data_IF_077580002420
#
_entry.id   IF_077580002420
#
_cell.length_a   1.000
_cell.length_b   1.000
_cell.length_c   1.000
_cell.angle_alpha   90.00
_cell.angle_beta   90.00
_cell.angle_gamma   90.00
#
_symmetry.space_group_name_H-M   'P 1'
#
loop_
_entity.id
_entity.type
_entity.pdbx_description
1 polymer ?
#
# COMPACT_ATOMS: atom_id res chain seq x y z
N UNK A 1 18.03 -1.44 -22.08
CA UNK A 1 16.67 -1.09 -21.74
C UNK A 1 15.41 -2.15 -21.48
N UNK A 2 15.34 -3.13 -21.56
CA UNK A 2 14.24 -4.15 -21.12
C UNK A 2 14.53 -4.04 -19.32
N UNK A 3 15.32 -4.22 -18.56
CA UNK A 3 15.28 -4.00 -17.27
C UNK A 3 14.53 -2.87 -16.62
N UNK A 4 14.98 -1.78 -17.15
CA UNK A 4 13.94 -0.04 -16.54
C UNK A 4 12.56 -0.72 -17.16
N UNK A 5 12.12 -1.09 -18.19
CA UNK A 5 10.85 -1.08 -18.07
C UNK A 5 9.97 -2.42 -17.35
N UNK A 6 10.82 -3.44 -16.93
CA UNK A 6 10.48 -4.47 -15.70
C UNK A 6 10.15 -3.92 -14.97
N UNK A 7 10.88 -2.93 -14.31
CA UNK A 7 10.89 -1.94 -13.02
C UNK A 7 10.11 -1.57 -12.76
N UNK A 8 9.53 -0.30 -14.10
CA UNK A 8 8.65 0.69 -14.19
C UNK A 8 7.13 -0.14 -14.16
N UNK A 9 6.72 -1.37 -14.65
CA UNK A 9 5.33 -2.29 -14.92
C UNK A 9 5.83 -2.57 -13.64
N UNK A 10 6.63 -3.03 -12.85
CA UNK A 10 5.91 -3.42 -11.46
C UNK A 10 6.25 -2.82 -10.73
N UNK A 11 6.30 -1.69 -10.32
CA UNK A 11 5.92 -0.30 -9.90
C UNK A 11 4.67 0.16 -10.19
N UNK A 12 4.36 0.04 -11.57
CA UNK A 12 3.05 -0.01 -11.88
C UNK A 12 1.87 -0.44 -10.64
N UNK A 13 1.95 -2.05 -11.22
CA UNK A 13 1.51 -3.04 -10.87
C UNK A 13 1.19 -3.15 -9.30
N UNK A 14 2.61 -3.15 -8.78
CA UNK A 14 2.34 -2.77 -7.11
C UNK A 14 1.75 -1.46 -6.37
N UNK A 15 1.93 -0.17 -7.08
CA UNK A 15 1.10 0.78 -6.50
C UNK A 15 -0.10 -0.01 -6.61
N UNK A 16 -0.92 -0.69 -7.16
CA UNK A 16 -2.42 -0.34 -7.43
C UNK A 16 -3.35 -0.86 -5.61
N UNK A 17 -3.26 0.21 -5.19
CA UNK A 17 -3.80 0.34 -4.10
C UNK A 17 -5.55 -0.07 -3.74
N UNK A 18 -6.06 -0.62 -4.47
CA UNK A 18 -7.42 -0.75 -4.53
C UNK A 18 -8.41 -0.55 -3.39
N UNK A 19 -7.68 -1.15 -2.46
CA UNK A 19 -7.83 -1.03 -1.04
C UNK A 19 -8.17 0.20 -0.49
N UNK A 20 -7.61 0.96 -0.70
CA UNK A 20 -7.62 2.33 0.37
C UNK A 20 -8.60 2.76 0.20
N UNK A 21 -9.53 3.17 -1.12
CA UNK A 21 -10.73 4.31 -1.17
C UNK A 21 -11.64 3.20 0.04
N UNK A 22 -11.73 2.10 -0.74
CA UNK A 22 -12.52 0.72 0.64
C UNK A 22 -12.09 0.85 2.23
N UNK A 23 -10.84 0.99 2.42
CA UNK A 23 -10.47 1.40 4.16
C UNK A 23 -10.99 2.56 4.66
N UNK A 24 -10.91 4.00 3.85
CA UNK A 24 -11.98 4.74 4.39
C UNK A 24 -13.36 4.87 4.46
N UNK A 25 -13.42 3.77 3.49
CA UNK A 25 -15.41 3.70 3.58
C UNK A 25 -16.11 2.51 4.98
N UNK A 26 -14.75 1.38 5.06
CA UNK A 26 -15.31 0.70 6.13
C UNK A 26 -14.85 1.49 7.43
N UNK A 27 -14.13 2.32 7.40
CA UNK A 27 -13.56 3.30 9.03
C UNK A 27 -14.66 4.11 8.97
N UNK A 28 -15.45 4.69 8.16
CA UNK A 28 -16.56 5.39 8.25
C UNK A 28 -17.54 4.37 8.48
N UNK A 29 -18.02 3.44 8.43
CA UNK A 29 -18.61 2.33 8.42
C UNK A 29 -18.78 1.66 9.99
N UNK A 30 -17.35 1.59 10.31
CA UNK A 30 -16.97 1.93 12.00
C UNK A 30 -17.72 3.12 12.67
N UNK A 31 -18.21 3.69 12.24
CA UNK A 31 -18.50 5.10 13.18
C UNK A 31 -17.55 6.04 13.43
N UNK A 32 -16.15 6.05 12.58
CA UNK A 32 -15.31 7.31 12.88
C UNK A 32 -15.88 8.18 12.05
N UNK A 33 -15.44 9.63 13.12
CA UNK A 33 -15.63 10.82 12.10
C UNK A 33 -14.18 10.71 10.71
N UNK A 34 -14.45 11.66 10.29
CA UNK A 34 -13.53 12.05 9.24
C UNK A 34 -12.26 12.67 9.75
N UNK A 35 -12.44 13.78 10.65
CA UNK A 35 -10.86 13.90 11.56
C UNK A 35 -9.92 12.65 12.29
N UNK A 36 -10.84 11.75 12.74
CA UNK A 36 -10.53 10.06 13.31
C UNK A 36 -9.89 9.22 12.25
N UNK A 37 -10.21 9.34 11.14
CA UNK A 37 -9.82 8.62 9.92
C UNK A 37 -8.30 9.46 9.33
N UNK A 38 -8.05 10.77 9.53
CA UNK A 38 -7.26 11.63 9.14
C UNK A 38 -6.53 11.81 10.29
N UNK A 39 -6.37 11.08 11.18
CA UNK A 39 -5.38 10.57 12.54
C UNK A 39 -4.65 9.39 12.01
N UNK A 40 -5.22 8.34 11.82
CA UNK A 40 -5.31 7.12 11.61
C UNK A 40 -4.06 6.89 10.99
N UNK A 41 -4.73 7.77 9.29
CA UNK A 41 -4.21 7.87 7.77
C UNK A 41 -2.63 8.32 8.52
N UNK A 42 -2.56 8.97 9.34
CA UNK A 42 -1.35 10.37 9.38
C UNK A 42 -0.43 9.30 10.10
N UNK A 43 -1.22 8.48 11.41
CA UNK A 43 -0.22 7.72 12.31
C UNK A 43 0.26 6.62 11.52
N UNK A 44 -0.49 6.29 10.60
CA UNK A 44 0.26 5.20 9.51
C UNK A 44 1.35 5.24 8.50
N UNK A 45 1.25 6.85 7.86
CA UNK A 45 2.29 7.69 7.94
C UNK A 45 3.40 7.70 8.15
N UNK A 46 3.60 8.10 9.61
CA UNK A 46 4.63 8.64 10.40
C UNK A 46 5.30 7.23 10.79
N UNK A 47 4.28 5.65 10.77
CA UNK A 47 5.04 4.56 11.20
C UNK A 47 5.93 3.99 10.68
N UNK A 48 5.27 4.57 8.83
CA UNK A 48 6.28 3.63 7.49
C UNK A 48 7.08 4.58 7.48
N UNK A 49 7.77 5.99 7.42
CA UNK A 49 8.43 6.22 7.73
C UNK A 49 9.56 6.13 8.88
N UNK A 50 9.32 5.78 9.74
CA UNK A 50 9.87 5.00 11.03
C UNK A 50 10.74 3.62 10.78
N UNK A 51 9.75 2.64 10.01
CA UNK A 51 9.85 1.37 10.18
C UNK A 51 10.70 1.15 8.82
N UNK A 52 10.92 2.28 7.62
CA UNK A 52 11.36 2.09 6.46
C UNK A 52 13.16 1.87 6.46
N UNK A 53 13.76 2.47 7.62
CA UNK A 53 15.29 1.73 7.94
C UNK A 53 15.23 0.82 8.98
N UNK A 54 14.70 0.43 9.19
CA UNK A 54 14.70 -0.88 10.29
C UNK A 54 14.18 -2.30 9.22
N UNK A 55 13.78 -2.03 8.11
CA UNK A 55 12.86 -2.59 7.48
C UNK A 55 14.39 -3.18 6.36
N UNK A 56 14.73 -1.48 5.59
CA UNK A 56 15.82 -2.00 5.07
C UNK A 56 17.06 -3.07 5.86
N UNK A 57 17.63 -2.32 6.48
CA UNK A 57 18.65 -2.88 7.33
C UNK A 57 18.36 -4.29 7.44
N UNK A 58 17.16 -5.40 7.65
CA UNK A 58 16.30 -6.53 7.84
C UNK A 58 16.46 -6.90 6.32
N UNK A 59 16.21 -6.22 5.40
CA UNK A 59 16.33 -7.08 3.98
C UNK A 59 17.35 -7.48 3.37
N UNK A 60 18.34 -6.64 4.00
CA UNK A 60 20.25 -6.26 3.66
C UNK A 60 20.58 -7.47 4.44
N UNK A 61 20.38 -7.78 5.51
CA UNK A 61 20.90 -9.06 6.39
C UNK A 61 20.29 -10.09 5.94
N UNK A 62 18.99 -10.36 5.93
CA UNK A 62 18.55 -11.83 6.06
C UNK A 62 17.57 -12.03 4.62
N UNK A 63 18.15 -11.06 3.76
CA UNK A 63 17.82 -10.92 1.81
C UNK A 63 16.37 -10.52 1.91
N UNK A 64 16.45 -10.33 1.00
CA UNK A 64 15.72 -9.64 0.41
C UNK A 64 13.83 -9.99 -0.02
N UNK A 65 14.07 -11.86 -0.70
CA UNK A 65 12.98 -12.46 -0.12
C UNK A 65 12.50 -12.74 1.05
N UNK A 66 13.05 -12.72 2.21
CA UNK A 66 12.34 -13.18 3.61
C UNK A 66 12.00 -11.81 3.97
N UNK A 67 12.35 -10.27 3.51
CA UNK A 67 11.76 -9.22 3.92
C UNK A 67 10.17 -8.90 3.22
N UNK A 68 10.56 -9.66 1.59
CA UNK A 68 8.82 -9.56 0.65
C UNK A 68 7.94 -10.54 1.29
N UNK A 69 8.11 -12.26 1.96
CA UNK A 69 7.37 -12.65 2.71
C UNK A 69 7.10 -11.95 4.01
N UNK A 70 7.63 -11.40 4.80
CA UNK A 70 7.50 -10.92 5.77
C UNK A 70 6.28 -9.85 5.57
N UNK A 71 6.49 -8.69 4.83
CA UNK A 71 5.71 -7.81 4.27
C UNK A 71 4.21 -8.59 4.26
N UNK A 72 4.00 -9.41 3.14
CA UNK A 72 2.42 -10.35 3.06
C UNK A 72 2.17 -10.60 4.05
N UNK A 73 2.97 -11.38 5.16
CA UNK A 73 2.40 -12.13 6.21
C UNK A 73 1.48 -11.37 7.51
N UNK A 74 2.69 -9.85 7.45
CA UNK A 74 2.16 -9.03 7.89
C UNK A 74 0.85 -8.38 7.54
N UNK A 75 0.90 -7.96 5.74
CA UNK A 75 -0.48 -7.57 5.86
C UNK A 75 -1.78 -8.70 5.86
N UNK A 76 -1.16 -9.53 5.78
CA UNK A 76 -2.25 -11.02 6.00
C UNK A 76 -2.60 -10.72 7.65
N UNK A 77 -2.09 -10.25 8.61
CA UNK A 77 -2.36 -10.15 10.22
C UNK A 77 -3.17 -9.21 10.42
N UNK A 78 -2.96 -8.00 9.64
CA UNK A 78 -3.39 -6.73 9.81
C UNK A 78 -4.58 -6.48 9.08
N UNK A 79 -4.85 -7.56 7.72
CA UNK A 79 -5.98 -7.31 7.68
C UNK A 79 -7.35 -8.15 8.49
N UNK A 80 -6.57 -9.43 8.67
CA UNK A 80 -7.54 -10.16 9.82
C UNK A 80 -7.83 -9.27 11.06
N UNK A 81 -6.90 -8.59 11.78
CA UNK A 81 -7.12 -7.63 12.94
C UNK A 81 -8.47 -6.89 12.62
N UNK A 82 -8.02 -6.17 11.39
CA UNK A 82 -8.88 -5.25 10.90
C UNK A 82 -10.26 -5.24 10.74
N UNK A 83 -10.51 -6.76 10.50
CA UNK A 83 -12.13 -7.39 10.42
C UNK A 83 -13.00 -7.65 11.77
N UNK A 84 -11.86 -7.98 13.15
CA UNK A 84 -12.13 -8.10 14.42
C UNK A 84 -12.41 -7.08 14.87
N UNK A 85 -11.57 -5.71 14.73
CA UNK A 85 -11.44 -4.43 15.09
C UNK A 85 -12.95 -3.69 15.42
N UNK A 86 -13.05 -3.50 16.68
CA UNK A 86 -13.96 -2.65 16.51
C UNK A 86 -13.85 -1.45 17.84
N UNK A 87 -12.83 -1.08 18.19
CA UNK A 87 -12.16 -0.25 19.04
C UNK A 87 -11.08 0.35 18.56
N UNK A 88 -11.19 2.02 18.63
CA UNK A 88 -10.02 2.83 17.82
C UNK A 88 -8.59 2.31 18.34
N UNK A 89 -8.40 1.80 19.82
CA UNK A 89 -7.22 1.45 19.87
C UNK A 89 -6.73 0.20 19.33
N UNK A 90 -7.60 -0.73 18.55
CA UNK A 90 -7.23 -2.09 17.99
C UNK A 90 -7.09 -1.63 16.71
N UNK A 91 -7.14 -0.65 16.02
CA UNK A 91 -7.31 -0.04 14.99
C UNK A 91 -6.09 0.88 14.93
N UNK A 92 -5.33 1.34 15.52
CA UNK A 92 -4.15 2.06 15.73
C UNK A 92 -2.97 0.88 15.74
N UNK A 93 -3.53 -0.05 16.34
CA UNK A 93 -2.35 -1.61 16.26
C UNK A 93 -2.52 -2.27 14.54
N UNK A 94 -3.59 -2.10 14.26
CA UNK A 94 -3.84 -2.67 12.56
C UNK A 94 -3.15 -1.57 11.37
N UNK A 95 -3.20 -0.43 11.97
CA UNK A 95 -2.24 0.85 11.27
C UNK A 95 -0.77 0.71 11.39
N UNK A 96 -0.39 0.19 12.60
CA UNK A 96 1.05 -0.25 12.66
C UNK A 96 1.44 -1.37 12.18
N UNK A 97 0.77 -2.60 11.91
CA UNK A 97 1.04 -3.44 11.09
C UNK A 97 1.02 -3.00 9.71
N UNK A 98 -0.05 -2.73 9.28
CA UNK A 98 -0.50 -2.20 7.86
C UNK A 98 1.09 -1.01 7.45
N UNK A 99 1.33 -0.37 8.55
CA UNK A 99 2.50 0.44 8.13
C UNK A 99 4.10 -0.52 8.01
N UNK A 100 4.24 -1.33 8.80
CA UNK A 100 5.27 -2.37 9.06
C UNK A 100 5.37 -3.19 7.46
N UNK A 101 4.32 -3.55 6.79
CA UNK A 101 4.02 -4.04 5.85
C UNK A 101 4.28 -3.43 4.67
N UNK A 102 4.02 -2.24 4.41
CA UNK A 102 4.53 -1.21 3.77
C UNK A 102 6.35 -0.53 3.20
N UNK A 103 6.29 -0.59 4.84
CA UNK A 103 7.95 -0.16 4.86
C UNK A 103 8.60 -1.63 4.86
N UNK A 104 8.43 -2.63 4.74
CA UNK A 104 9.07 -3.90 4.00
C UNK A 104 8.75 -4.02 2.74
N UNK A 105 8.27 -3.55 2.05
CA UNK A 105 7.75 -3.65 0.96
C UNK A 105 8.26 -2.47 -0.23
N UNK A 106 8.38 -1.06 0.65
CA UNK A 106 9.12 -0.09 0.09
C UNK A 106 10.49 -0.07 0.07
N UNK A 107 11.21 -0.31 1.16
CA UNK A 107 12.77 -0.66 1.19
C UNK A 107 13.67 -1.34 0.05
N UNK A 108 12.36 -2.33 0.09
CA UNK A 108 13.01 -3.99 -0.74
C UNK A 108 13.11 -3.95 -2.17
N UNK A 109 11.86 -2.97 -2.99
CA UNK A 109 11.94 -2.61 -4.20
C UNK A 109 13.25 -1.47 -4.64
N UNK A 110 13.18 -0.37 -3.75
CA UNK A 110 14.30 0.65 -4.00
C UNK A 110 15.87 0.14 -3.76
N UNK A 111 15.82 -0.76 -2.95
CA UNK A 111 17.54 -1.66 -2.72
C UNK A 111 17.66 -2.02 -4.20
N UNK A 112 16.80 -2.79 -4.69
CA UNK A 112 16.96 -3.66 -5.65
C UNK A 112 17.34 -2.76 -6.92
N UNK A 113 16.19 -1.62 -7.15
CA UNK A 113 16.80 -0.99 -8.43
C UNK A 113 18.20 -0.44 -7.88
N UNK A 114 18.57 -0.05 -6.95
CA UNK A 114 19.91 0.69 -6.02
C UNK A 114 21.19 -0.73 -7.13
N UNK A 115 21.31 -1.41 -6.03
CA UNK A 115 22.19 -3.22 -6.56
C UNK A 115 22.32 -2.95 -8.40
N UNK A 116 21.10 -3.01 -8.68
CA UNK A 116 21.29 -3.72 -10.36
C UNK A 116 22.11 -2.57 -11.05
N UNK A 117 21.38 -1.44 -10.69
CA UNK A 117 22.50 0.06 -11.16
C UNK A 117 23.64 -0.18 -10.96
N UNK A 118 24.23 -0.39 -9.59
CA UNK A 118 25.64 -0.57 -9.16
C UNK A 118 26.31 -1.85 -10.14
N UNK A 119 25.44 -2.82 -10.01
CA UNK A 119 26.42 -3.91 -10.69
C UNK A 119 26.59 -3.58 -12.10
N UNK A 120 25.61 -2.51 -13.02
CA UNK A 120 25.81 -2.03 -14.67
C UNK A 120 26.91 -1.20 -14.16
N UNK A 121 27.57 -0.73 -13.49
CA UNK A 121 28.25 0.35 -13.28
C UNK A 121 27.71 1.84 -13.48
N UNK A 122 26.45 1.89 -13.12
CA UNK A 122 25.30 2.95 -13.62
C UNK A 122 24.96 3.66 -12.46
N UNK A 123 25.85 3.48 -11.10
CA UNK A 123 25.32 4.21 -9.72
C UNK A 123 24.41 5.33 -9.59
N UNK A 124 25.79 6.13 -10.69
CA UNK A 124 25.24 8.03 -10.70
C UNK A 124 23.91 8.55 -11.16
N UNK A 125 22.98 7.17 -12.08
CA UNK A 125 21.70 6.95 -12.44
C UNK A 125 20.82 6.79 -11.46
N UNK A 126 21.13 6.24 -10.28
CA UNK A 126 20.39 5.77 -9.20
C UNK A 126 19.10 6.83 -9.13
N UNK A 127 19.40 7.85 -8.42
CA UNK A 127 18.11 9.32 -8.75
C UNK A 127 17.12 8.94 -9.93
N UNK A 128 17.84 9.51 -10.68
CA UNK A 128 16.96 9.51 -12.14
C UNK A 128 16.02 8.34 -12.34
N UNK A 129 16.85 6.76 -12.25
CA UNK A 129 15.93 5.78 -12.59
C UNK A 129 15.16 5.58 -11.27
N UNK A 130 15.10 5.69 -10.34
CA UNK A 130 14.16 5.65 -9.23
C UNK A 130 12.95 6.50 -9.80
N UNK A 131 13.58 7.78 -9.61
CA UNK A 131 12.59 9.07 -10.41
C UNK A 131 11.53 8.14 -11.16
N UNK A 132 12.05 7.90 -12.21
CA UNK A 132 11.28 7.31 -13.14
C UNK A 132 10.42 6.32 -12.83
N UNK A 133 10.67 5.14 -12.42
CA UNK A 133 9.97 4.16 -11.61
C UNK A 133 8.93 4.62 -10.60
N UNK A 134 9.36 5.35 -9.66
CA UNK A 134 8.22 6.07 -8.73
C UNK A 134 7.40 7.03 -9.77
N UNK A 135 7.20 7.76 -10.82
CA UNK A 135 6.36 7.93 -11.74
C UNK A 135 5.35 7.13 -12.03
N UNK A 136 6.10 6.10 -12.73
CA UNK A 136 4.86 4.62 -13.22
C UNK A 136 4.09 4.25 -11.71
N UNK A 137 4.62 4.03 -10.92
CA UNK A 137 4.26 4.12 -9.29
C UNK A 137 3.12 4.48 -8.93
N UNK A 138 3.27 5.96 -9.54
CA UNK A 138 2.10 7.12 -9.15
C UNK A 138 1.00 7.31 -10.57
N UNK A 139 1.18 6.63 -11.49
CA UNK A 139 0.59 6.56 -12.37
C UNK A 139 -0.74 5.24 -11.87
N UNK A 140 0.40 4.32 -11.39
CA UNK A 140 -0.93 2.83 -11.02
C UNK A 140 -1.46 2.97 -9.74
N UNK A 141 -1.06 4.41 -9.05
CA UNK A 141 -1.94 4.47 -7.85
C UNK A 141 -3.02 5.14 -8.03
N UNK A 142 -2.96 6.30 -8.97
CA UNK A 142 -3.81 7.37 -9.48
C UNK A 142 -4.93 6.26 -10.39
N UNK A 143 -4.26 5.18 -10.75
CA UNK A 143 -5.62 4.31 -12.10
C UNK A 143 -6.31 3.17 -10.87
N UNK A 144 -5.75 3.13 -9.91
CA UNK A 144 -6.60 2.32 -9.27
C UNK A 144 -7.54 2.99 -8.20
N UNK A 145 -7.17 4.48 -7.87
CA UNK A 145 -8.23 4.93 -6.98
C UNK A 145 -9.38 5.23 -8.10
N UNK A 146 -9.25 5.75 -9.61
CA UNK A 146 -10.01 5.83 -10.87
C UNK A 146 -10.80 4.84 -10.59
N UNK A 147 -10.77 3.72 -10.64
CA UNK A 147 -11.05 2.49 -11.00
C UNK A 147 -11.98 1.91 -9.85
N UNK A 148 -11.12 2.00 -8.63
CA UNK A 148 -11.87 1.68 -7.60
C UNK A 148 -13.49 2.57 -7.47
N UNK A 149 -13.11 4.00 -7.33
CA UNK A 149 -14.48 4.88 -7.34
C UNK A 149 -15.48 4.48 -8.66
N UNK A 150 -14.87 4.27 -9.66
CA UNK A 150 -16.23 3.52 -10.60
C UNK A 150 -16.87 2.51 -10.71
N UNK A 151 -15.80 1.35 -9.90
CA UNK A 151 -16.94 0.31 -9.29
C UNK A 151 -17.51 0.49 -8.01
N UNK A 152 -16.81 0.99 -7.07
CA UNK A 152 -17.88 1.50 -5.80
C UNK A 152 -19.15 1.95 -6.51
N UNK A 153 -18.85 3.34 -7.25
CA UNK A 153 -20.58 4.11 -8.02
C UNK A 153 -21.36 2.73 -8.57
N UNK A 154 -20.67 1.26 -9.47
CA UNK A 154 -21.78 0.45 -9.76
C UNK A 154 -21.95 -0.12 -9.11
N UNK A 155 -21.91 -0.95 -7.55
CA UNK A 155 -22.00 -1.16 -6.88
C UNK A 155 -22.90 -0.54 -5.94
N UNK A 156 -23.08 0.43 -5.62
CA UNK A 156 -24.27 1.43 -4.94
C UNK A 156 -24.94 1.13 -5.78
N UNK A 157 -25.30 1.65 -6.73
CA UNK A 157 -26.60 1.64 -7.80
C UNK A 157 -26.78 0.19 -8.06
N UNK A 158 -26.16 -0.62 -8.47
CA UNK A 158 -26.50 -2.21 -8.14
C UNK A 158 -27.83 -2.54 -6.80
N UNK A 159 -27.05 -2.37 -5.86
CA UNK A 159 -27.48 -1.85 -4.22
C UNK A 159 -28.99 -1.33 -4.13
N UNK A 160 -28.84 -0.17 -4.63
CA UNK A 160 -29.97 0.62 -4.36
C UNK A 160 -30.94 -0.04 -5.64
N UNK A 161 -30.76 -0.88 -6.83
CA UNK A 161 -31.59 -1.19 -7.28
C UNK A 161 -32.39 -2.62 -6.76
N UNK A 162 -31.90 -3.15 -6.02
CA UNK A 162 -32.02 -4.65 -5.76
C UNK A 162 -32.59 -4.28 -4.11
N UNK A 163 -32.26 -2.87 -3.57
CA UNK A 163 -33.23 -2.95 -2.24
C UNK A 163 -34.53 -2.05 -2.24
N UNK A 164 -34.81 -1.25 -3.53
CA UNK A 164 -35.59 -0.30 -3.92
C UNK A 164 -37.43 -1.36 -4.05
N UNK A 165 -37.02 -2.20 -3.81
CA UNK A 165 -38.67 -3.28 -4.34
C UNK A 165 -38.92 -4.48 -3.20
N UNK A 166 -38.01 -3.98 -2.04
CA UNK A 166 -38.78 -4.73 -0.58
C UNK A 166 -39.30 -3.36 0.31
N UNK A 167 -39.85 -2.30 0.03
CA UNK A 167 -40.15 -1.31 0.55
C UNK A 167 -41.35 -0.99 0.47
N UNK A 168 -42.07 -1.27 -0.65
CA UNK A 168 -43.65 -1.69 -0.85
C UNK A 168 -44.04 -3.13 -0.58
#
# INVERSE_FOLDING_TARGET
>A
MPMLFRFSIYGLLKNQRYYEPFLILALREKGLSFFQIGILIGFREICINLFEVPSGAVADLYGRRLAMISSFSVYIVSFLLFGWSQSLTLLYGVMLFLAMGDAFRTGTHKAIIFDWLQLEGRGNESTKVYGYTRSWSQIGSATSVVTAGLVSRRLQQYLLVLYHPLSD
#
